data_IF_895920034619
#
_entry.id   IF_895920034619
#
_cell.length_a   1.000
_cell.length_b   1.000
_cell.length_c   1.000
_cell.angle_alpha   90.00
_cell.angle_beta   90.00
_cell.angle_gamma   90.00
#
_symmetry.space_group_name_H-M   'P 1'
#
loop_
_entity.id
_entity.type
_entity.pdbx_description
1 polymer ?
#
# COMPACT_ATOMS: atom_id res chain seq x y z
N UNK A 1 7.47 9.20 8.12
CA UNK A 1 6.50 9.95 6.80
C UNK A 1 5.39 9.57 7.26
N UNK A 2 4.02 10.26 6.84
CA UNK A 2 2.86 10.10 6.84
C UNK A 2 2.53 9.51 5.77
N UNK A 3 2.52 8.95 5.22
CA UNK A 3 2.61 7.59 4.14
C UNK A 3 1.03 7.95 3.67
N UNK A 4 0.78 9.33 3.07
CA UNK A 4 -0.16 9.85 2.81
C UNK A 4 -0.68 10.38 1.20
N UNK A 5 -1.07 10.48 0.33
CA UNK A 5 -1.03 11.00 -1.08
C UNK A 5 -2.10 11.42 -1.32
N UNK A 6 -2.30 12.63 -2.73
CA UNK A 6 -3.36 12.86 -3.31
C UNK A 6 -4.19 11.72 -4.17
N UNK A 7 -5.33 11.71 -4.39
CA UNK A 7 -5.61 10.51 -5.64
C UNK A 7 -5.03 10.72 -6.78
N UNK A 8 -4.65 12.15 -7.22
CA UNK A 8 -4.31 12.24 -8.60
C UNK A 8 -2.54 12.00 -8.55
N UNK A 9 -2.30 11.24 -7.45
CA UNK A 9 -0.30 11.27 -6.92
C UNK A 9 -0.76 9.30 -7.26
N UNK A 10 -1.50 8.65 -6.51
CA UNK A 10 -1.83 7.38 -6.60
C UNK A 10 -1.92 7.04 -7.89
N UNK A 11 -3.43 7.67 -8.96
CA UNK A 11 -3.68 7.35 -10.18
C UNK A 11 -2.72 7.35 -11.37
N UNK A 12 -1.47 7.95 -10.77
CA UNK A 12 -0.52 8.50 -11.79
C UNK A 12 0.63 7.79 -11.38
N UNK A 13 1.12 7.24 -10.20
CA UNK A 13 2.21 5.88 -10.06
C UNK A 13 1.48 4.32 -10.22
N UNK A 14 0.27 4.23 -10.30
CA UNK A 14 -0.22 3.37 -10.55
C UNK A 14 -0.76 3.38 -12.22
N UNK A 15 -0.30 3.74 -12.89
CA UNK A 15 -0.34 4.50 -14.30
C UNK A 15 -2.15 3.84 -14.76
N UNK A 16 -3.02 4.52 -13.91
CA UNK A 16 -4.37 4.69 -14.26
C UNK A 16 -5.32 6.10 -14.49
N UNK A 17 -5.93 5.49 -15.24
CA UNK A 17 -6.77 6.82 -16.19
C UNK A 17 -7.08 7.46 -14.31
N UNK A 18 -7.56 9.42 -14.58
CA UNK A 18 -8.22 9.37 -14.15
C UNK A 18 -9.79 8.78 -13.95
N UNK A 19 -10.32 8.56 -14.75
CA UNK A 19 -12.01 8.22 -14.56
C UNK A 19 -11.52 6.26 -13.80
N UNK A 20 -10.83 5.87 -14.54
CA UNK A 20 -11.05 4.54 -13.65
C UNK A 20 -10.52 4.63 -12.50
N UNK A 21 -9.22 4.95 -12.02
CA UNK A 21 -9.11 5.19 -10.57
C UNK A 21 -9.74 5.98 -9.48
N UNK A 22 -11.23 7.13 -10.48
CA UNK A 22 -11.79 7.48 -9.24
C UNK A 22 -13.27 6.81 -9.27
N UNK A 23 -13.84 6.19 -10.07
CA UNK A 23 -14.61 5.12 -9.37
C UNK A 23 -14.42 4.35 -8.91
N UNK A 24 -13.33 3.20 -9.00
CA UNK A 24 -12.75 2.39 -7.45
C UNK A 24 -12.81 3.04 -6.73
N UNK A 25 -11.96 4.51 -6.27
CA UNK A 25 -11.58 4.87 -4.81
C UNK A 25 -12.43 5.24 -4.42
N UNK A 26 -13.51 5.79 -5.21
CA UNK A 26 -14.87 6.13 -4.28
C UNK A 26 -15.13 4.86 -3.22
N UNK A 27 -15.36 3.61 -3.60
CA UNK A 27 -15.76 2.14 -3.27
C UNK A 27 -14.84 2.06 -2.18
N UNK A 28 -13.65 2.51 -2.04
CA UNK A 28 -12.86 2.20 -1.22
C UNK A 28 -12.81 3.18 -0.41
N UNK A 29 -13.38 4.18 -0.34
CA UNK A 29 -13.72 4.83 0.82
C UNK A 29 -14.71 4.99 1.44
N UNK A 30 -16.25 4.71 0.73
CA UNK A 30 -17.29 4.34 1.31
C UNK A 30 -17.13 3.15 2.00
N UNK A 31 -16.16 1.92 1.94
CA UNK A 31 -16.02 1.00 2.58
C UNK A 31 -15.05 0.57 3.64
N UNK A 32 -14.34 2.20 3.63
CA UNK A 32 -13.76 2.67 4.97
C UNK A 32 -11.86 1.89 5.08
N UNK A 33 -11.57 1.55 3.51
CA UNK A 33 -10.57 0.68 3.52
C UNK A 33 -9.48 1.52 3.64
N UNK A 34 -9.78 3.19 3.05
CA UNK A 34 -8.60 4.66 2.92
C UNK A 34 -9.70 5.33 3.72
N UNK A 35 -9.14 6.23 4.18
CA UNK A 35 -9.50 7.20 4.72
C UNK A 35 -8.69 8.25 4.24
N UNK A 36 -9.25 9.77 4.72
CA UNK A 36 -8.86 11.10 4.16
C UNK A 36 -7.96 11.34 5.74
N UNK A 37 -6.65 12.05 5.41
CA UNK A 37 -5.63 11.87 6.28
C UNK A 37 -5.40 13.44 7.10
N UNK A 38 -5.24 14.38 6.05
CA UNK A 38 -5.09 16.07 6.40
C UNK A 38 -5.31 16.47 5.28
N UNK A 39 -5.53 17.78 5.31
CA UNK A 39 -5.36 18.65 3.97
C UNK A 39 -4.15 19.82 4.19
N UNK A 40 -3.66 20.01 2.72
CA UNK A 40 -2.44 20.60 2.88
C UNK A 40 -2.88 21.79 1.52
N UNK A 41 -3.28 23.10 1.76
CA UNK A 41 -4.45 23.94 0.90
C UNK A 41 -5.16 23.27 0.68
N UNK A 42 -5.58 23.20 -0.51
CA UNK A 42 -6.56 22.89 -1.38
C UNK A 42 -6.54 21.09 -1.16
N UNK A 43 -5.47 20.38 -1.62
CA UNK A 43 -5.95 19.24 -1.59
C UNK A 43 -6.15 18.15 -0.25
N UNK A 44 -6.49 17.35 -0.70
CA UNK A 44 -7.51 16.26 0.54
C UNK A 44 -6.25 14.99 0.42
N UNK A 45 -5.28 14.74 1.66
CA UNK A 45 -4.25 13.62 1.18
C UNK A 45 -5.56 12.32 2.04
N UNK A 46 -5.08 11.37 1.70
CA UNK A 46 -5.60 9.80 1.72
C UNK A 46 -4.59 8.74 2.35
N UNK A 47 -4.78 8.21 3.39
CA UNK A 47 -4.16 7.06 3.91
C UNK A 47 -4.99 5.29 3.79
N UNK A 48 -4.18 4.26 3.88
CA UNK A 48 -5.15 3.34 4.15
C UNK A 48 -4.96 3.37 5.49
N UNK A 49 -6.37 2.48 5.44
CA UNK A 49 -7.10 2.71 7.40
C UNK A 49 -6.33 1.43 7.46
N UNK A 50 -5.55 1.01 8.98
CA UNK A 50 -4.84 0.35 9.02
C UNK A 50 -5.66 -0.62 9.92
N UNK A 51 -6.12 0.16 10.75
CA UNK A 51 -7.69 -0.77 11.71
C UNK A 51 -8.25 -1.21 11.38
N UNK A 52 -8.62 -1.41 9.75
CA UNK A 52 -9.80 -2.28 8.83
C UNK A 52 -9.62 -3.14 8.71
N UNK A 53 -10.26 -4.52 9.39
CA UNK A 53 -10.11 -5.92 9.34
C UNK A 53 -8.95 -6.62 7.60
N UNK A 54 -9.54 -6.47 6.70
CA UNK A 54 -8.92 -6.74 5.48
C UNK A 54 -7.64 -5.70 5.76
N UNK A 55 -7.36 -4.83 5.80
CA UNK A 55 -6.05 -4.06 5.37
C UNK A 55 -5.16 -4.95 6.53
N UNK A 56 -5.44 -5.22 8.19
CA UNK A 56 -4.58 -6.25 8.98
C UNK A 56 -4.66 -7.34 8.40
N UNK A 57 -5.08 -8.14 7.57
CA UNK A 57 -5.13 -9.57 7.39
C UNK A 57 -4.14 -9.26 5.87
N UNK A 58 -4.59 -8.62 4.59
CA UNK A 58 -3.13 -8.13 3.82
C UNK A 58 -1.68 -8.11 4.31
N UNK A 59 -1.89 -7.00 5.41
CA UNK A 59 -0.44 -6.42 6.29
C UNK A 59 0.04 -8.01 6.75
N UNK A 60 -0.85 -8.77 7.31
CA UNK A 60 0.16 -10.21 7.80
C UNK A 60 0.42 -10.86 6.91
N UNK A 61 0.10 -11.20 5.54
CA UNK A 61 0.31 -11.71 4.00
C UNK A 61 1.67 -11.12 3.91
N UNK A 62 1.68 -9.82 3.62
CA UNK A 62 3.23 -8.85 3.08
C UNK A 62 3.88 -9.69 4.03
N UNK A 63 3.80 -9.04 5.30
CA UNK A 63 4.85 -9.44 5.90
C UNK A 63 5.62 -11.07 5.97
N UNK A 64 4.40 -11.82 6.02
CA UNK A 64 5.01 -13.95 6.33
C UNK A 64 5.76 -13.94 4.88
N UNK A 65 4.98 -13.58 3.78
CA UNK A 65 5.78 -13.59 2.43
C UNK A 65 7.57 -12.94 2.38
N UNK A 66 7.45 -11.66 3.28
CA UNK A 66 7.93 -10.54 3.07
C UNK A 66 9.75 -11.32 3.67
N UNK A 67 9.28 -12.17 4.76
CA UNK A 67 10.40 -13.08 5.64
C UNK A 67 10.79 -14.37 4.99
N UNK A 68 9.58 -14.70 4.01
CA UNK A 68 9.93 -15.90 3.31
C UNK A 68 10.93 -15.59 2.13
N UNK A 69 10.70 -14.22 1.56
CA UNK A 69 11.68 -13.65 1.10
C UNK A 69 13.27 -13.46 0.90
N UNK A 70 13.21 -13.22 2.54
CA UNK A 70 14.54 -12.82 3.17
C UNK A 70 14.81 -13.73 3.50
N UNK A 71 14.17 -15.44 4.09
CA UNK A 71 14.91 -16.44 4.21
C UNK A 71 15.99 -16.76 2.74
N UNK A 72 15.13 -16.95 1.91
CA UNK A 72 15.21 -17.75 0.88
C UNK A 72 16.78 -16.61 0.16
N UNK A 73 16.83 -15.14 0.26
CA UNK A 73 17.94 -14.43 0.03
C UNK A 73 19.01 -14.78 1.00
N UNK A 74 18.94 -14.87 1.89
CA UNK A 74 20.04 -15.33 2.91
C UNK A 74 20.66 -16.60 2.76
N UNK A 75 19.62 -18.20 2.91
CA UNK A 75 20.05 -19.23 2.17
C UNK A 75 21.33 -19.06 0.90
N UNK A 76 20.76 -18.54 0.04
CA UNK A 76 21.60 -18.19 -1.42
C UNK A 76 23.17 -18.12 -0.84
N UNK A 77 22.92 -16.41 -0.45
CA UNK A 77 24.40 -15.65 0.18
C UNK A 77 25.19 -17.25 0.85
N UNK A 78 24.44 -17.74 1.84
CA UNK A 78 25.34 -18.75 2.93
C UNK A 78 26.24 -20.28 1.43
N UNK A 79 24.91 -20.26 1.03
CA UNK A 79 25.02 -21.78 -0.02
C UNK A 79 26.37 -20.79 -0.89
N UNK A 80 26.74 -19.82 -1.82
CA UNK A 80 27.76 -19.59 -2.20
C UNK A 80 29.09 -18.95 -1.60
N UNK A 81 28.60 -18.56 -0.12
CA UNK A 81 29.84 -18.10 0.67
C UNK A 81 30.75 -19.21 0.76
N UNK A 82 29.96 -20.92 1.03
CA UNK A 82 30.96 -22.04 0.97
C UNK A 82 31.43 -22.28 -0.61
N UNK A 83 31.31 -21.95 -1.40
CA UNK A 83 31.47 -22.62 -2.64
C UNK A 83 33.32 -21.80 -3.11
#
# INVERSE_FOLDING_TARGET
PYFDFIKSEVARELGMSKQAFYKNFKDLEELEIVKPSRKIGRATMYRINKEHPLVKRLNEIVNEVSLQIAEKEAEKVRVQAKT
#
